data_IF_992749590594
#
_entry.id   IF_992749590594
#
_cell.length_a   1.000
_cell.length_b   1.000
_cell.length_c   1.000
_cell.angle_alpha   90.00
_cell.angle_beta   90.00
_cell.angle_gamma   90.00
#
_symmetry.space_group_name_H-M   'P 1'
#
loop_
_entity.id
_entity.type
_entity.pdbx_description
1 polymer ?
#
# COMPACT_ATOMS: atom_id res chain seq x y z
N UNK A 1 -15.29 -6.48 16.68
CA UNK A 1 -14.64 -5.13 17.28
C UNK A 1 -13.74 -4.89 16.17
N UNK A 2 -14.28 -3.74 15.02
CA UNK A 2 -13.07 -3.29 14.38
C UNK A 2 -11.38 -3.48 14.17
N UNK A 3 -11.15 -3.53 13.30
CA UNK A 3 -9.55 -3.24 13.24
C UNK A 3 -8.34 -2.95 12.12
N UNK A 4 -7.76 -2.81 12.62
CA UNK A 4 -6.72 -2.16 11.82
C UNK A 4 -5.74 -3.16 10.83
N UNK A 5 -5.60 -3.09 9.67
CA UNK A 5 -5.52 -4.03 9.35
C UNK A 5 -3.51 -3.84 8.54
N UNK A 6 -2.94 -4.13 8.13
CA UNK A 6 -1.91 -3.69 7.39
C UNK A 6 -1.37 -4.77 6.41
N UNK A 7 -1.42 -4.87 5.03
CA UNK A 7 -1.45 -5.66 4.01
C UNK A 7 0.08 -5.42 3.58
N UNK A 8 1.00 -5.52 3.88
CA UNK A 8 2.27 -5.50 3.14
C UNK A 8 2.97 -6.38 2.08
N UNK A 9 3.69 -5.86 1.21
CA UNK A 9 4.51 -6.55 0.54
C UNK A 9 5.41 -6.08 -0.08
N UNK A 10 6.45 -6.79 -0.84
CA UNK A 10 6.91 -6.06 -2.03
C UNK A 10 6.71 -5.18 -2.90
N UNK A 11 7.52 -4.49 -4.49
CA UNK A 11 6.56 -4.20 -5.29
C UNK A 11 6.32 -5.33 -6.08
N UNK A 12 5.21 -5.38 -7.18
CA UNK A 12 4.70 -6.26 -7.69
C UNK A 12 4.06 -7.79 -7.73
N UNK A 13 3.80 -7.34 -5.92
CA UNK A 13 2.54 -8.38 -5.38
C UNK A 13 1.24 -8.47 -5.47
N UNK A 14 0.99 -7.57 -6.75
CA UNK A 14 -0.55 -7.88 -6.54
C UNK A 14 -1.32 -7.19 -5.67
N UNK A 15 -0.77 -6.35 -4.77
CA UNK A 15 -1.39 -5.58 -3.93
C UNK A 15 -2.63 -4.36 -4.05
N UNK A 16 -2.88 -4.04 -4.72
CA UNK A 16 -4.02 -3.25 -5.46
C UNK A 16 -5.17 -4.21 -5.76
N UNK A 17 -4.65 -5.16 -6.53
CA UNK A 17 -5.76 -6.54 -6.95
C UNK A 17 -6.30 -7.31 -6.21
N UNK A 18 -5.69 -7.67 -5.07
CA UNK A 18 -6.25 -8.00 -3.55
C UNK A 18 -7.30 -6.91 -3.09
N UNK A 19 -6.34 -5.79 -2.72
CA UNK A 19 -7.44 -4.34 -2.35
C UNK A 19 -8.97 -4.19 -2.75
N UNK A 20 -8.64 -3.86 -4.56
CA UNK A 20 -10.23 -4.24 -5.21
C UNK A 20 -10.95 -5.56 -5.44
N UNK A 21 -10.53 -6.34 -5.15
CA UNK A 21 -11.21 -7.76 -5.27
C UNK A 21 -11.91 -7.82 -3.96
N UNK A 22 -10.99 -7.56 -2.60
CA UNK A 22 -11.66 -7.31 -1.45
C UNK A 22 -12.92 -6.40 -1.06
N UNK A 23 -12.84 -5.23 -1.70
CA UNK A 23 -13.75 -4.00 -1.95
C UNK A 23 -14.82 -4.82 -2.73
N UNK A 24 -14.93 -5.24 -3.87
CA UNK A 24 -15.94 -6.14 -4.51
C UNK A 24 -16.27 -7.09 -3.82
N UNK A 25 -15.98 -7.77 -3.33
CA UNK A 25 -16.91 -9.00 -2.57
C UNK A 25 -17.81 -8.15 -1.39
N UNK A 26 -16.72 -7.39 -0.73
CA UNK A 26 -18.00 -6.30 -0.11
C UNK A 26 -19.28 -5.75 -0.71
N UNK A 27 -19.19 -5.35 -1.32
CA UNK A 27 -19.98 -4.34 -2.54
C UNK A 27 -21.24 -5.94 -3.48
N UNK A 28 -20.75 -6.91 -3.92
CA UNK A 28 -21.65 -7.96 -4.03
C UNK A 28 -22.31 -7.85 -3.23
N UNK A 29 -22.10 -7.96 -1.79
CA UNK A 29 -23.10 -8.04 -0.45
C UNK A 29 -23.86 -7.46 0.07
N UNK A 30 -24.10 -6.10 -0.72
CA UNK A 30 -24.83 -4.74 -0.45
C UNK A 30 -23.91 -3.64 0.40
N UNK A 31 -22.85 -4.25 0.65
CA UNK A 31 -21.98 -3.33 1.52
C UNK A 31 -20.74 -2.31 0.77
N UNK A 32 -21.37 -1.12 1.37
CA UNK A 32 -20.49 -0.06 0.60
C UNK A 32 -18.90 -0.36 1.48
N UNK A 33 -17.90 0.25 0.65
CA UNK A 33 -16.19 0.81 0.58
C UNK A 33 -16.29 1.55 0.58
N UNK A 34 -15.32 2.34 0.92
CA UNK A 34 -14.19 3.54 1.31
C UNK A 34 -13.20 3.52 0.54
N UNK A 35 -12.50 3.75 -0.56
CA UNK A 35 -11.77 3.48 -1.18
C UNK A 35 -10.51 4.62 -1.23
N UNK A 36 -9.44 4.96 -0.80
CA UNK A 36 -8.21 6.16 -0.90
C UNK A 36 -7.26 5.38 -1.27
N UNK A 37 -6.10 6.54 -1.96
CA UNK A 37 -5.14 6.17 -2.29
C UNK A 37 -3.85 7.27 -2.14
N UNK A 38 -2.85 7.54 -2.20
CA UNK A 38 -1.62 8.53 -2.19
C UNK A 38 -1.96 9.58 -3.34
N UNK A 39 -1.78 10.60 -3.60
CA UNK A 39 -2.35 11.42 -4.56
C UNK A 39 -0.78 11.62 -5.27
N UNK A 40 0.36 10.89 -4.79
CA UNK A 40 1.61 10.54 -5.37
C UNK A 40 1.79 9.56 -6.58
N UNK A 41 0.63 8.58 -6.48
CA UNK A 41 0.87 7.81 -7.77
C UNK A 41 -0.29 7.92 -8.66
N UNK A 42 0.27 8.90 -9.57
CA UNK A 42 -0.65 9.36 -10.66
C UNK A 42 -0.74 8.12 -11.67
N UNK A 43 0.12 7.12 -11.82
CA UNK A 43 -0.03 5.82 -13.06
C UNK A 43 -1.12 5.76 -13.45
N UNK A 44 -2.42 5.58 -12.50
CA UNK A 44 -3.75 5.17 -13.15
C UNK A 44 -4.87 6.00 -13.24
N UNK A 45 -4.21 7.33 -13.30
CA UNK A 45 -5.04 8.58 -13.32
C UNK A 45 -5.27 9.35 -11.55
N UNK A 46 -5.23 10.67 -11.65
CA UNK A 46 -5.40 11.21 -9.87
C UNK A 46 -7.24 10.69 -9.48
N UNK A 47 -6.71 9.98 -8.51
CA UNK A 47 -7.85 9.16 -7.67
C UNK A 47 -8.45 8.38 -8.67
N UNK A 48 -7.56 7.15 -8.53
CA UNK A 48 -7.84 5.84 -9.16
C UNK A 48 -6.81 4.98 -8.42
N UNK A 49 -7.54 4.01 -7.99
CA UNK A 49 -6.32 2.72 -8.01
C UNK A 49 -6.72 1.56 -9.07
N UNK A 50 -5.73 1.49 -9.88
CA UNK A 50 -5.51 0.33 -10.38
C UNK A 50 -4.48 -0.88 -9.90
N UNK A 51 -5.01 -1.76 -10.80
CA UNK A 51 -4.33 -3.03 -10.83
C UNK A 51 -3.94 -3.47 -12.26
N UNK A 52 -2.70 -4.08 -12.32
CA UNK A 52 -1.84 -4.78 -13.50
C UNK A 52 -2.98 -5.47 -14.40
N UNK A 53 -3.43 -6.29 -13.94
CA UNK A 53 -4.21 -7.03 -14.68
C UNK A 53 -5.45 -6.46 -15.09
N UNK A 54 -5.68 -5.19 -15.35
CA UNK A 54 -6.61 -4.64 -16.10
C UNK A 54 -8.04 -3.79 -15.14
N UNK A 55 -7.75 -4.37 -13.50
CA UNK A 55 -9.19 -3.59 -12.82
C UNK A 55 -8.64 -2.63 -12.47
N UNK A 56 -9.46 -1.72 -12.02
CA UNK A 56 -9.46 -0.41 -11.67
C UNK A 56 -11.00 -0.18 -10.82
N UNK A 57 -10.76 0.87 -9.84
CA UNK A 57 -12.19 1.90 -8.98
C UNK A 57 -11.42 3.32 -8.71
N UNK A 58 -12.38 4.06 -8.65
CA UNK A 58 -12.40 5.18 -7.83
C UNK A 58 -11.91 5.20 -6.64
N UNK A 59 -11.21 6.55 -6.13
CA UNK A 59 -10.89 6.48 -4.55
C UNK A 59 -10.60 7.74 -4.14
N UNK A 60 -10.41 8.50 -3.47
CA UNK A 60 -10.17 9.80 -2.89
C UNK A 60 -8.91 9.83 -2.74
N UNK A 61 -8.13 10.65 -3.11
CA UNK A 61 -6.76 10.78 -2.65
C UNK A 61 -6.29 11.28 -1.52
N UNK A 62 -5.26 11.02 -0.53
CA UNK A 62 -4.66 11.85 0.74
C UNK A 62 -3.14 12.15 -0.07
N UNK A 63 -2.72 13.45 0.74
CA UNK A 63 -1.69 14.06 0.45
C UNK A 63 -1.03 14.04 2.03
N UNK A 64 0.16 13.92 2.35
CA UNK A 64 1.31 14.17 3.40
C UNK A 64 0.05 15.36 4.54
N UNK A 65 0.14 16.68 4.01
CA UNK A 65 -1.13 17.35 4.94
C UNK A 65 -2.65 17.15 5.07
N UNK A 66 -3.10 15.80 4.40
CA UNK A 66 -4.24 15.58 4.17
C UNK A 66 -4.68 14.88 5.74
N UNK A 67 -6.02 15.40 6.33
CA UNK A 67 -6.80 14.97 7.52
C UNK A 67 -7.55 13.50 7.30
N UNK A 68 -6.97 12.19 7.15
CA UNK A 68 -7.97 10.96 6.95
C UNK A 68 -8.66 10.89 7.75
N UNK A 69 -8.45 11.23 9.03
CA UNK A 69 -9.74 10.76 9.75
C UNK A 69 -10.96 11.82 9.61
N UNK A 70 -11.01 12.84 9.36
CA UNK A 70 -11.94 13.92 8.51
C UNK A 70 -12.61 13.46 7.02
N UNK A 71 -11.98 12.93 6.83
CA UNK A 71 -12.59 12.08 5.34
C UNK A 71 -13.37 11.04 5.72
N UNK A 72 -12.72 9.81 6.36
CA UNK A 72 -13.40 8.92 7.14
C UNK A 72 -14.95 9.43 7.51
N UNK A 73 -14.91 10.32 8.62
CA UNK A 73 -15.58 10.74 8.98
C UNK A 73 -16.98 11.18 8.31
N UNK A 74 -16.52 12.19 7.24
CA UNK A 74 -17.21 12.72 6.38
C UNK A 74 -17.92 11.83 5.22
N UNK A 75 -17.02 10.64 4.84
CA UNK A 75 -17.64 9.88 3.93
C UNK A 75 -19.01 8.73 4.68
N UNK A 76 -18.79 8.27 6.26
CA UNK A 76 -19.81 7.75 7.23
C UNK A 76 -20.80 8.68 7.69
N UNK A 77 -20.56 10.01 7.24
CA UNK A 77 -21.70 10.17 7.11
C UNK A 77 -22.88 10.91 6.31
N UNK A 78 -22.45 10.49 5.32
CA UNK A 78 -23.15 10.18 4.01
C UNK A 78 -23.70 9.08 3.66
N UNK A 79 -23.54 7.78 4.20
CA UNK A 79 -23.67 6.72 4.18
C UNK A 79 -23.03 5.95 4.92
N UNK A 80 -23.47 4.35 4.88
CA UNK A 80 -22.83 3.41 5.90
C UNK A 80 -21.04 2.85 4.96
N UNK A 81 -20.43 2.80 5.75
CA UNK A 81 -18.99 1.89 5.13
C UNK A 81 -19.43 0.79 6.06
N UNK A 82 -19.13 -0.15 5.45
CA UNK A 82 -18.54 -1.59 6.10
C UNK A 82 -17.23 -1.25 6.05
N UNK A 83 -15.77 -0.91 5.29
CA UNK A 83 -14.68 -0.67 5.20
C UNK A 83 -14.15 -0.07 4.82
N UNK A 84 -13.22 0.18 5.07
CA UNK A 84 -12.21 1.59 4.23
C UNK A 84 -10.81 0.86 3.58
N UNK A 85 -10.43 1.29 2.87
CA UNK A 85 -9.21 0.37 2.07
C UNK A 85 -8.44 1.79 1.74
N UNK A 86 -7.44 1.33 2.26
CA UNK A 86 -6.00 2.28 1.43
C UNK A 86 -5.19 1.59 0.70
N UNK A 87 -4.71 2.04 -0.37
CA UNK A 87 -3.63 1.81 -1.45
C UNK A 87 -2.58 2.45 -1.30
N UNK A 88 -1.66 2.26 -1.60
CA UNK A 88 0.08 2.98 -1.51
C UNK A 88 0.45 3.46 0.15
N UNK A 89 -0.43 2.99 0.82
CA UNK A 89 -0.48 2.95 2.60
C UNK A 89 1.17 3.35 3.29
N UNK A 90 2.36 2.89 2.46
CA UNK A 90 3.70 3.68 3.00
C UNK A 90 3.66 4.69 2.38
N UNK A 91 3.07 5.46 1.92
CA UNK A 91 3.10 7.04 1.71
C UNK A 91 2.64 7.78 3.04
N UNK A 92 1.57 7.03 3.48
CA UNK A 92 1.35 8.08 4.98
C UNK A 92 2.03 8.85 5.76
N UNK A 93 1.84 9.37 6.34
CA UNK A 93 2.93 9.68 7.58
C UNK A 93 2.51 9.31 8.86
N UNK A 94 3.23 9.71 10.03
CA UNK A 94 2.74 8.71 10.82
C UNK A 94 1.83 9.07 11.90
N UNK A 95 1.23 10.47 11.69
CA UNK A 95 0.20 11.21 11.98
C UNK A 95 -1.27 10.56 11.86
N UNK A 96 -0.83 10.52 10.07
CA UNK A 96 -2.54 9.73 9.13
C UNK A 96 -2.56 8.30 9.53
N UNK A 97 -1.16 7.51 10.10
CA UNK A 97 -1.35 6.20 10.45
C UNK A 97 -2.44 5.88 12.10
N UNK A 98 -1.44 6.96 12.67
CA UNK A 98 -2.83 7.43 14.03
C UNK A 98 -4.28 7.40 13.90
N UNK A 99 -4.25 8.35 12.98
CA UNK A 99 -5.86 8.85 12.19
C UNK A 99 -6.42 7.72 12.18
N UNK A 100 -5.66 6.86 11.15
CA UNK A 100 -6.33 5.99 10.99
C UNK A 100 -6.83 4.76 12.04
N UNK A 101 -5.73 4.98 13.14
CA UNK A 101 -6.00 3.98 14.51
C UNK A 101 -7.23 3.99 15.31
N UNK A 102 -7.29 5.53 15.33
CA UNK A 102 -8.10 6.28 15.63
C UNK A 102 -10.12 6.04 14.91
N UNK A 103 -9.96 5.87 13.76
CA UNK A 103 -10.80 6.10 12.87
C UNK A 103 -11.54 4.06 13.78
N UNK A 104 -10.51 3.34 13.32
CA UNK A 104 -11.18 2.21 13.95
C UNK A 104 -12.07 2.00 15.42
N UNK A 105 -10.79 3.06 15.87
CA UNK A 105 -11.62 2.58 17.63
C UNK A 105 -12.47 3.87 17.75
N UNK A 106 -12.59 4.87 17.36
CA UNK A 106 -14.07 5.88 17.23
C UNK A 106 -15.24 5.88 16.74
N UNK A 107 -14.62 5.20 15.55
CA UNK A 107 -15.78 5.05 14.36
C UNK A 107 -15.87 3.99 14.18
N UNK A 108 -15.45 2.92 14.94
CA UNK A 108 -15.76 1.30 14.79
C UNK A 108 -15.59 1.16 13.08
N UNK A 109 -15.12 1.22 12.28
CA UNK A 109 -14.94 0.84 11.18
C UNK A 109 -13.58 0.21 10.86
N UNK A 110 -13.65 -0.69 10.40
CA UNK A 110 -12.20 -1.79 10.23
C UNK A 110 -11.32 -0.78 8.74
N UNK A 111 -10.50 -0.72 8.47
CA UNK A 111 -9.46 0.17 7.63
C UNK A 111 -8.45 -1.64 7.29
N UNK A 112 -8.35 -1.31 6.21
CA UNK A 112 -7.50 -1.75 5.69
C UNK A 112 -6.71 -1.65 4.72
N UNK A 113 -5.31 -1.58 5.23
CA UNK A 113 -4.10 -0.71 4.03
C UNK A 113 -3.33 -1.50 3.77
N UNK A 114 -2.86 -0.81 2.40
CA UNK A 114 -1.99 -2.01 1.33
C UNK A 114 -0.94 -1.09 1.14
N UNK A 115 0.40 -1.34 1.45
CA UNK A 115 1.55 -0.63 0.85
C UNK A 115 2.74 -1.13 1.37
N UNK A 116 3.73 -0.78 0.94
CA UNK A 116 5.02 -1.44 0.36
C UNK A 116 5.70 -1.51 1.95
N UNK A 117 6.73 -2.46 2.45
CA UNK A 117 7.01 -2.69 3.77
C UNK A 117 8.56 -1.68 3.51
N UNK A 118 9.05 -1.90 2.54
CA UNK A 118 10.78 -1.27 2.49
C UNK A 118 10.88 -0.93 1.29
N UNK A 119 11.42 0.20 0.81
CA UNK A 119 11.92 0.71 -0.11
C UNK A 119 13.66 -0.01 -0.68
N UNK A 120 14.13 0.50 -1.95
CA UNK A 120 15.10 -0.45 -2.95
C UNK A 120 16.03 -0.29 -2.05
N UNK A 121 16.14 0.20 -1.16
CA UNK A 121 17.64 0.55 0.24
C UNK A 121 17.27 -0.09 1.01
N UNK A 122 16.38 -1.12 1.15
CA UNK A 122 16.04 -2.14 2.41
C UNK A 122 15.23 -1.06 3.60
N UNK A 123 14.85 0.18 3.59
CA UNK A 123 14.47 0.69 4.71
C UNK A 123 13.16 0.88 4.87
N UNK A 124 12.41 1.13 6.02
CA UNK A 124 11.44 1.20 5.91
C UNK A 124 10.57 2.62 5.68
N UNK A 125 9.81 2.97 4.74
CA UNK A 125 8.89 4.05 4.79
C UNK A 125 8.10 4.53 6.26
N UNK A 126 8.25 5.44 6.85
CA UNK A 126 7.52 6.29 7.40
C UNK A 126 6.36 5.48 7.39
N UNK A 127 5.48 5.48 6.63
CA UNK A 127 4.07 5.03 6.69
C UNK A 127 4.04 3.54 6.67
N UNK A 128 4.40 2.94 6.57
CA UNK A 128 4.45 1.50 6.73
C UNK A 128 5.83 0.98 8.00
N UNK A 129 6.58 1.73 8.76
CA UNK A 129 7.01 1.58 10.07
C UNK A 129 6.19 1.96 10.94
N UNK A 130 5.04 3.26 11.14
CA UNK A 130 3.69 3.17 12.09
C UNK A 130 2.78 2.08 11.44
N UNK A 131 2.50 1.82 10.60
CA UNK A 131 1.48 1.07 10.29
C UNK A 131 2.00 -0.45 10.90
N UNK A 132 3.65 -1.05 11.09
CA UNK A 132 3.80 -2.41 11.90
C UNK A 132 4.05 -2.36 13.33
N UNK A 133 3.65 -0.81 14.01
CA UNK A 133 3.95 -0.65 15.22
C UNK A 133 2.26 -0.40 16.17
N UNK A 134 0.99 -0.40 14.78
CA UNK A 134 0.04 -0.34 15.22
C UNK A 134 -0.98 -0.94 14.62
N UNK A 135 -0.93 -1.63 13.96
CA UNK A 135 -1.79 -2.42 12.98
C UNK A 135 -2.31 -3.64 14.26
N UNK A 136 -3.49 -3.82 14.16
CA UNK A 136 -3.85 -5.19 14.96
C UNK A 136 -3.52 -6.47 14.45
N UNK A 137 -3.45 -6.28 12.90
CA UNK A 137 -3.59 -7.72 11.97
C UNK A 137 -2.30 -7.34 10.89
N UNK A 138 -1.12 -8.03 11.03
CA UNK A 138 -0.44 -7.95 9.72
C UNK A 138 -0.55 -8.95 8.86
N UNK A 139 -1.01 -8.84 7.73
CA UNK A 139 -0.74 -9.66 6.31
C UNK A 139 0.16 -9.65 4.91
N UNK A 140 0.79 -10.76 4.81
CA UNK A 140 1.53 -10.71 3.84
C UNK A 140 0.97 -11.01 2.38
N UNK A 141 1.27 -9.84 1.80
CA UNK A 141 0.96 -10.24 0.06
C UNK A 141 1.96 -10.97 -0.31
N UNK A 142 2.11 -12.27 -0.85
CA UNK A 142 3.39 -12.91 -1.23
C UNK A 142 3.73 -12.71 -2.78
N UNK A 143 5.14 -12.87 -3.67
CA UNK A 143 5.28 -12.57 -4.49
C UNK A 143 6.98 -13.77 -4.66
N UNK A 144 6.86 -14.10 -5.76
CA UNK A 144 8.38 -14.55 -5.76
C UNK A 144 9.65 -13.71 -6.25
N UNK A 145 10.91 -14.18 -6.13
CA UNK A 145 12.07 -13.89 -6.64
C UNK A 145 12.46 -14.71 -8.17
N UNK A 146 13.43 -14.36 -8.60
CA UNK A 146 13.49 -14.55 -10.15
C UNK A 146 13.94 -16.51 -9.98
N UNK A 147 14.50 -16.50 -8.61
CA UNK A 147 14.93 -18.13 -8.29
C UNK A 147 13.01 -19.19 -7.44
N UNK A 148 12.59 -18.65 -8.02
CA UNK A 148 11.29 -19.26 -7.28
C UNK A 148 11.06 -19.30 -5.56
N UNK A 149 11.47 -18.59 -5.10
CA UNK A 149 11.73 -17.92 -3.48
C UNK A 149 10.82 -17.03 -3.35
N UNK A 150 9.98 -17.09 -2.20
CA UNK A 150 9.68 -15.51 -2.00
C UNK A 150 10.46 -14.43 -2.00
N UNK A 151 9.65 -13.65 -2.80
CA UNK A 151 10.37 -12.65 -2.53
C UNK A 151 9.95 -11.37 -1.49
N UNK A 152 10.86 -10.27 -0.93
CA UNK A 152 10.86 -9.92 0.34
C UNK A 152 11.38 -8.73 0.64
N UNK A 153 12.19 -8.28 -0.90
CA UNK A 153 12.64 -7.18 -1.25
C UNK A 153 12.31 -6.80 -2.72
N UNK A 154 13.43 -4.87 -2.91
CA UNK A 154 12.83 -4.66 -4.30
C UNK A 154 14.42 -4.26 -4.54
N UNK A 155 14.84 -4.04 -4.98
CA UNK A 155 15.41 -3.22 -6.28
C UNK A 155 15.53 -2.64 -7.16
N UNK A 156 16.00 -0.98 -7.04
CA UNK A 156 15.65 -0.29 -8.34
C UNK A 156 16.89 -0.49 -9.27
N UNK A 157 16.50 -0.75 -10.65
CA UNK A 157 17.78 -0.82 -11.85
C UNK A 157 17.71 0.23 -12.84
N UNK A 158 18.86 0.44 -12.79
CA UNK A 158 19.30 1.59 -14.73
C UNK A 158 18.70 0.79 -15.71
N UNK A 159 18.92 1.38 -16.65
CA UNK A 159 18.57 1.08 -18.20
C UNK A 159 19.55 -0.60 -18.61
N UNK A 160 20.70 -0.46 -18.12
CA UNK A 160 21.21 -1.67 -18.02
C UNK A 160 20.97 -2.87 -17.43
N UNK A 161 20.06 -2.67 -16.43
CA UNK A 161 19.42 -3.59 -15.56
C UNK A 161 20.68 -3.82 -13.90
N UNK A 162 21.68 -2.75 -13.60
CA UNK A 162 22.17 -2.34 -12.55
C UNK A 162 21.71 -1.96 -11.20
N UNK A 163 21.77 -2.58 -10.26
CA UNK A 163 20.82 -2.03 -9.00
C UNK A 163 21.70 -0.70 -8.36
N UNK A 164 20.41 0.28 -8.28
CA UNK A 164 20.90 1.32 -7.92
C UNK A 164 20.81 1.91 -6.48
N UNK A 165 21.93 1.84 -5.92
CA UNK A 165 21.95 1.71 -4.58
C UNK A 165 21.49 3.17 -3.28
N UNK A 166 21.86 4.55 -4.38
CA UNK A 166 21.14 5.51 -3.79
C UNK A 166 20.53 6.72 -4.34
N UNK A 167 19.99 7.57 -3.77
CA UNK A 167 18.63 8.34 -4.83
C UNK A 167 17.86 8.76 -3.71
N UNK A 168 16.69 9.37 -4.19
CA UNK A 168 15.80 9.63 -3.39
C UNK A 168 14.73 8.02 -2.83
N UNK A 169 13.98 7.66 -2.18
CA UNK A 169 13.68 7.02 -1.76
C UNK A 169 12.19 6.52 -2.89
N UNK A 170 11.35 7.55 -3.38
CA UNK A 170 10.14 7.74 -4.33
C UNK A 170 10.74 7.66 -5.45
N UNK A 171 10.53 6.96 -6.93
CA UNK A 171 10.73 7.53 -8.03
C UNK A 171 9.28 6.41 -8.39
N UNK A 172 8.95 7.00 -9.41
CA UNK A 172 7.29 6.33 -10.13
C UNK A 172 8.21 5.79 -11.46
N UNK A 173 8.04 4.13 -11.37
CA UNK A 173 8.38 3.79 -12.29
C UNK A 173 7.65 2.10 -11.95
N UNK A 174 7.65 1.71 -12.83
CA UNK A 174 7.23 -0.04 -13.11
C UNK A 174 8.39 -1.02 -12.99
N UNK A 175 8.05 -2.71 -13.48
CA UNK A 175 9.00 -3.69 -14.15
C UNK A 175 10.15 -3.25 -14.77
N UNK A 176 10.31 -2.37 -15.32
CA UNK A 176 11.67 -1.98 -15.78
C UNK A 176 12.52 -1.20 -14.88
N UNK A 177 12.12 -0.35 -14.08
CA UNK A 177 12.97 0.35 -12.42
C UNK A 177 13.02 -0.84 -11.45
N UNK A 178 12.22 -1.52 -10.93
CA UNK A 178 11.58 -1.91 -9.81
C UNK A 178 11.78 -3.51 -10.19
N UNK A 179 12.59 -4.08 -9.30
CA UNK A 179 12.31 -5.90 -9.89
C UNK A 179 12.75 -6.43 -8.09
N UNK A 180 11.32 -7.48 -7.89
CA UNK A 180 10.90 -8.01 -6.45
C UNK A 180 11.90 -9.35 -6.52
N UNK A 181 13.23 -9.07 -5.46
CA UNK A 181 13.98 -10.25 -5.10
C UNK A 181 14.09 -10.70 -3.71
N UNK A 182 14.36 -12.26 -3.66
CA UNK A 182 14.30 -12.61 -1.98
C UNK A 182 15.77 -11.68 -1.60
N UNK A 183 16.00 -11.52 -0.59
CA UNK A 183 17.34 -10.99 0.50
C UNK A 183 18.37 -11.46 -0.37
N UNK A 184 18.63 -12.87 -0.58
CA UNK A 184 19.98 -13.41 -0.95
C UNK A 184 20.34 -12.60 -2.47
N UNK A 185 19.67 -12.63 -3.41
CA UNK A 185 19.42 -11.61 -4.35
C UNK A 185 19.30 -10.50 -4.48
N UNK A 186 19.18 -9.68 -3.70
CA UNK A 186 18.92 -8.09 -3.33
C UNK A 186 20.47 -8.20 -2.96
N UNK A 187 20.86 -8.48 -1.70
CA UNK A 187 22.63 -8.46 -1.34
C UNK A 187 23.35 -8.81 -2.10
N UNK A 188 23.41 -9.97 -3.08
CA UNK A 188 24.48 -9.80 -4.24
C UNK A 188 24.19 -8.69 -5.28
N UNK A 189 23.13 -8.82 -5.93
CA UNK A 189 22.62 -7.34 -6.41
C UNK A 189 23.01 -5.70 -5.96
N UNK A 190 23.34 -5.57 -4.66
CA UNK A 190 23.41 -4.00 -4.04
C UNK A 190 25.21 -4.30 -3.88
N UNK A 191 25.76 -5.58 -3.97
CA UNK A 191 26.95 -5.99 -3.79
C UNK A 191 27.48 -5.75 -2.20
N UNK A 192 26.55 -6.22 -1.28
CA UNK A 192 26.51 -6.59 -0.01
C UNK A 192 26.71 -7.90 0.25
#
# INVERSE_FOLDING_TARGET
>A
MAKLYFNYSTMNAGKSTVLLQASHNYRERGMDTYLMTAAVDGRAGTGRIASRIGISEQADTFRPDTDVFSMIDARLKQGSVACVFVDEAQFLSEDQVWQLARAVDDLRVPVLAYGLRVDFQGKLFPGSAALLALADEMREVRTICKCGRKATMVIRQDENGRAITEGAQVQIGGNETYVSLCRKHWREAVGD
#
